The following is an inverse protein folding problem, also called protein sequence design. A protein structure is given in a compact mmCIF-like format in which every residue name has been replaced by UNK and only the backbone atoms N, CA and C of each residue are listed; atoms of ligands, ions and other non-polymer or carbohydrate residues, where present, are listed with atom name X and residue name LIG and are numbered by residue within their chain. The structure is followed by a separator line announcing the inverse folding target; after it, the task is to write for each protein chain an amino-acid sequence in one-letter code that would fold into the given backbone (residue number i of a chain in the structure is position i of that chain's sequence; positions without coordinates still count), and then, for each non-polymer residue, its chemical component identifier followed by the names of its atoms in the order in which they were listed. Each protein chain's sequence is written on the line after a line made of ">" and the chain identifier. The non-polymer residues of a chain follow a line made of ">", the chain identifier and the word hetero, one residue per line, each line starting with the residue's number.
data_IF_828178717246
#
_entry.id   IF_828178717246
#
_cell.length_a   1.000
_cell.length_b   1.000
_cell.length_c   1.000
_cell.angle_alpha   90.00
_cell.angle_beta   90.00
_cell.angle_gamma   90.00
#
_symmetry.space_group_name_H-M   'P 1'
#
loop_
_entity.id
_entity.type
_entity.pdbx_description
1 polymer ?
#
# COMPACT_ATOMS: atom_id res chain seq x y z
N UNK A 1 15.35 24.80 -25.59
CA UNK A 1 14.04 24.96 -26.73
C UNK A 1 13.94 24.76 -28.02
N UNK A 2 13.68 23.62 -28.11
CA UNK A 2 13.74 22.97 -29.65
C UNK A 2 12.07 22.40 -30.35
N UNK A 3 11.98 23.19 -30.35
CA UNK A 3 10.54 22.46 -31.24
C UNK A 3 10.46 23.48 -32.91
N UNK A 4 10.58 23.02 -33.54
CA UNK A 4 10.02 22.85 -35.12
C UNK A 4 11.41 22.95 -36.39
N UNK A 5 10.80 22.14 -37.09
CA UNK A 5 11.54 21.66 -38.94
C UNK A 5 12.06 20.24 -38.73
N UNK A 6 11.23 19.51 -39.05
CA UNK A 6 12.58 18.64 -40.06
C UNK A 6 10.38 17.50 -40.46
N UNK A 7 9.55 18.46 -41.43
CA UNK A 7 8.47 17.82 -42.17
C UNK A 7 9.34 17.66 -43.62
N UNK A 8 9.31 17.21 -44.24
CA UNK A 8 9.95 17.14 -45.74
C UNK A 8 11.04 16.15 -46.08
N UNK A 9 11.52 15.11 -46.25
CA UNK A 9 12.14 14.24 -47.48
C UNK A 9 12.02 13.13 -47.16
N UNK A 10 11.38 11.89 -48.53
CA UNK A 10 11.73 11.91 -49.53
C UNK A 10 10.43 11.42 -50.05
N UNK A 11 10.13 12.06 -51.33
CA UNK A 11 9.90 11.71 -52.92
C UNK A 11 10.39 10.96 -53.69
N UNK A 12 10.78 9.80 -54.04
CA UNK A 12 11.34 9.22 -55.62
C UNK A 12 11.48 7.66 -55.13
N UNK A 13 10.37 7.32 -55.27
CA UNK A 13 9.62 6.67 -56.86
C UNK A 13 9.97 5.89 -57.73
N UNK A 14 9.71 4.32 -57.00
CA UNK A 14 9.19 3.67 -58.25
C UNK A 14 9.11 2.04 -57.88
N UNK A 15 7.96 1.76 -58.85
CA UNK A 15 7.02 0.85 -58.50
C UNK A 15 7.87 -0.99 -58.29
N UNK A 16 7.40 -1.49 -57.53
CA UNK A 16 6.64 -2.91 -57.87
C UNK A 16 5.12 -3.16 -57.19
N UNK A 17 4.00 -3.25 -58.39
CA UNK A 17 2.70 -3.89 -58.04
C UNK A 17 2.97 -5.45 -57.19
N UNK A 18 2.58 -5.60 -55.81
CA UNK A 18 2.00 -7.12 -55.26
C UNK A 18 0.86 -6.70 -54.31
N UNK A 19 -0.34 -6.76 -54.78
CA UNK A 19 -1.82 -7.00 -53.84
C UNK A 19 -0.91 -8.24 -53.10
N UNK A 20 -1.02 -8.23 -51.81
CA UNK A 20 -1.79 -9.15 -51.11
C UNK A 20 -2.03 -8.74 -49.78
N UNK A 21 -3.22 -9.19 -49.32
CA UNK A 21 -4.05 -8.23 -48.83
C UNK A 21 -3.60 -9.16 -46.69
N UNK A 22 -4.14 -7.98 -45.91
CA UNK A 22 -4.80 -8.29 -45.02
C UNK A 22 -4.19 -9.56 -43.80
N UNK A 23 -3.56 -9.43 -43.24
CA UNK A 23 -2.90 -9.73 -41.95
C UNK A 23 -2.02 -9.49 -40.85
N UNK A 24 -1.99 -8.00 -40.80
CA UNK A 24 -0.76 -7.37 -40.51
C UNK A 24 -0.94 -5.74 -39.28
N UNK A 25 -2.50 -5.86 -39.42
CA UNK A 25 -2.69 -4.51 -38.68
C UNK A 25 -3.86 -4.90 -37.35
N UNK A 26 -3.99 -5.80 -37.29
CA UNK A 26 -4.72 -6.58 -35.68
C UNK A 26 -3.82 -6.63 -34.55
N UNK A 27 -2.76 -6.72 -34.22
CA UNK A 27 -1.46 -6.52 -33.04
C UNK A 27 -1.21 -5.35 -32.54
N UNK A 28 -1.28 -4.25 -33.36
CA UNK A 28 -0.87 -2.54 -32.94
C UNK A 28 -2.06 -2.03 -31.77
N UNK A 29 -3.21 -2.20 -32.40
CA UNK A 29 -4.23 -1.37 -31.79
C UNK A 29 -4.55 -1.48 -30.25
N UNK A 30 -4.26 -3.39 -30.12
CA UNK A 30 -4.65 -3.98 -29.07
C UNK A 30 -3.98 -3.82 -28.25
N UNK A 31 -2.54 -3.55 -28.12
CA UNK A 31 -1.45 -3.27 -27.46
C UNK A 31 -1.23 -1.51 -26.67
N UNK A 32 -1.41 -0.69 -27.58
CA UNK A 32 -2.01 0.64 -27.56
C UNK A 32 -3.32 0.80 -25.80
N UNK A 33 -4.36 0.10 -26.24
CA UNK A 33 -5.58 0.06 -25.35
C UNK A 33 -5.19 -0.43 -24.14
N UNK A 34 -4.10 -1.61 -23.98
CA UNK A 34 -4.15 -2.66 -22.80
C UNK A 34 -3.09 -1.35 -21.92
N UNK A 35 -2.31 -0.92 -23.12
CA UNK A 35 -1.05 0.26 -22.14
C UNK A 35 -1.75 1.76 -21.66
N UNK A 36 -2.77 2.20 -22.15
CA UNK A 36 -3.80 3.57 -22.08
C UNK A 36 -4.29 3.30 -20.29
N UNK A 37 -4.81 1.80 -20.77
CA UNK A 37 -5.58 1.45 -19.54
C UNK A 37 -4.49 1.14 -18.28
N UNK A 38 -3.33 0.63 -18.59
CA UNK A 38 -2.70 0.35 -17.20
C UNK A 38 -2.11 1.31 -16.75
N UNK A 39 -1.62 2.81 -17.53
CA UNK A 39 -1.46 3.69 -17.12
C UNK A 39 -2.15 4.65 -16.34
N UNK A 40 -3.72 4.71 -16.72
CA UNK A 40 -4.68 5.22 -16.28
C UNK A 40 -4.88 4.42 -14.72
N UNK A 41 -4.97 3.73 -14.67
CA UNK A 41 -5.26 2.41 -13.54
C UNK A 41 -3.95 2.26 -12.53
N UNK A 42 -2.12 2.33 -12.92
CA UNK A 42 -1.59 2.98 -12.05
C UNK A 42 -1.57 4.01 -11.71
N UNK A 43 -1.85 5.37 -12.14
CA UNK A 43 -1.73 6.61 -11.68
C UNK A 43 -3.01 6.87 -10.55
N UNK A 44 -4.42 6.07 -10.88
CA UNK A 44 -4.92 5.97 -9.58
C UNK A 44 -4.59 5.10 -8.62
N UNK A 45 -4.04 4.04 -8.70
CA UNK A 45 -3.53 3.62 -7.28
C UNK A 45 -2.51 4.58 -6.47
N UNK A 46 -1.85 5.26 -7.20
CA UNK A 46 -1.20 6.00 -6.54
C UNK A 46 -1.88 7.23 -6.11
N UNK A 47 -2.55 7.97 -6.46
CA UNK A 47 -3.46 8.78 -5.98
C UNK A 47 -4.32 8.43 -4.54
N UNK A 48 -4.77 7.34 -4.56
CA UNK A 48 -5.35 6.14 -3.74
C UNK A 48 -4.75 6.10 -2.51
N UNK A 49 -3.19 5.73 -2.52
CA UNK A 49 -2.25 5.40 -1.41
C UNK A 49 -1.81 6.67 -0.73
N UNK A 50 -1.76 8.14 -1.62
CA UNK A 50 -1.59 9.40 -1.00
C UNK A 50 -2.58 9.52 -0.46
N UNK A 51 -3.72 8.94 -0.59
CA UNK A 51 -5.17 9.87 -0.22
C UNK A 51 -5.38 9.05 1.57
N UNK A 52 -4.90 7.31 1.46
CA UNK A 52 -5.35 6.75 2.64
C UNK A 52 -4.11 6.97 3.30
N UNK A 53 -2.68 7.34 2.96
CA UNK A 53 -1.42 7.58 4.05
C UNK A 53 -1.85 8.95 4.51
N UNK A 54 -2.12 10.13 3.75
CA UNK A 54 -3.46 11.22 4.81
C UNK A 54 -4.08 10.87 5.57
N UNK A 55 -4.96 10.47 5.45
CA UNK A 55 -5.95 9.86 6.41
C UNK A 55 -5.43 8.78 7.14
N UNK A 56 -4.57 7.92 7.00
CA UNK A 56 -3.87 7.42 8.46
C UNK A 56 -2.99 7.96 9.29
N UNK A 57 -2.37 9.14 8.45
CA UNK A 57 -2.05 9.95 9.45
C UNK A 57 -2.37 10.79 10.37
N UNK A 58 -3.33 11.26 9.78
CA UNK A 58 -5.00 11.85 10.48
C UNK A 58 -5.37 10.85 11.88
N UNK A 59 -5.18 9.51 11.61
CA UNK A 59 -5.87 8.42 12.18
C UNK A 59 -4.75 7.99 13.90
N UNK A 60 -3.41 8.01 13.00
CA UNK A 60 -2.27 7.79 14.14
C UNK A 60 -2.19 9.43 14.60
N UNK A 61 -2.75 10.25 14.62
CA UNK A 61 -2.71 11.33 15.25
C UNK A 61 -3.67 11.26 16.49
N UNK A 62 -4.90 10.81 16.45
CA UNK A 62 -5.22 10.88 17.34
C UNK A 62 -5.23 9.68 18.56
N UNK A 63 -4.27 9.32 18.53
CA UNK A 63 -3.32 8.43 19.40
C UNK A 63 -2.15 9.11 19.77
N UNK A 64 -2.01 10.13 19.65
CA UNK A 64 -0.44 10.51 20.04
C UNK A 64 0.58 10.31 18.71
N UNK A 65 0.29 9.38 18.04
CA UNK A 65 1.04 8.44 17.26
C UNK A 65 1.95 9.79 15.80
N UNK A 66 3.11 9.59 15.25
CA UNK A 66 3.20 9.56 13.98
C UNK A 66 4.19 8.93 13.06
N UNK A 67 4.24 8.78 12.15
CA UNK A 67 4.71 7.89 11.14
C UNK A 67 6.55 7.95 11.41
N UNK A 68 6.88 9.17 11.99
CA UNK A 68 8.50 9.13 12.35
C UNK A 68 8.62 7.95 13.70
N UNK A 69 7.77 8.57 14.37
CA UNK A 69 6.96 7.34 16.27
C UNK A 69 7.11 6.18 15.18
N UNK A 70 7.01 5.68 14.71
CA UNK A 70 6.46 4.35 13.66
C UNK A 70 7.60 3.89 13.62
N UNK A 71 8.47 4.47 12.69
CA UNK A 71 9.92 4.14 12.20
C UNK A 71 11.13 3.87 13.24
N UNK A 72 10.83 4.76 13.73
CA UNK A 72 12.04 4.77 15.08
C UNK A 72 11.65 3.87 16.15
N UNK A 73 10.02 3.22 15.82
CA UNK A 73 9.79 2.16 17.33
C UNK A 73 9.59 0.60 16.55
N UNK A 74 10.04 0.88 15.42
CA UNK A 74 9.96 -0.47 14.52
C UNK A 74 10.64 -1.43 15.17
N UNK A 75 9.76 -2.60 15.63
CA UNK A 75 10.76 -3.96 16.02
C UNK A 75 11.78 -4.45 15.30
N UNK A 76 13.35 -4.33 15.70
CA UNK A 76 14.47 -4.94 14.71
C UNK A 76 14.29 -6.62 13.98
N UNK A 77 13.84 -7.11 15.12
CA UNK A 77 13.70 -8.57 14.79
C UNK A 77 12.52 -9.19 14.44
N UNK A 78 12.91 -10.47 13.10
CA UNK A 78 11.80 -10.38 12.34
C UNK A 78 10.76 -11.15 13.50
N UNK A 79 10.74 -12.47 14.50
CA UNK A 79 10.14 -12.56 15.49
C UNK A 79 9.11 -12.20 16.44
N UNK A 80 9.62 -10.96 16.73
CA UNK A 80 8.74 -9.89 17.19
C UNK A 80 8.00 -9.31 16.72
N UNK A 81 8.37 -9.13 15.17
CA UNK A 81 7.35 -7.99 14.13
C UNK A 81 6.08 -9.14 13.73
N UNK A 82 6.30 -10.24 13.56
CA UNK A 82 5.32 -11.29 13.37
C UNK A 82 4.64 -11.80 14.33
N UNK A 83 4.71 -11.86 15.73
CA UNK A 83 4.28 -11.81 16.58
C UNK A 83 3.58 -10.43 17.04
N UNK A 84 3.94 -9.29 16.66
CA UNK A 84 3.02 -8.05 16.48
C UNK A 84 1.78 -8.16 15.62
N UNK A 85 2.11 -8.71 14.60
CA UNK A 85 1.18 -8.79 13.40
C UNK A 85 0.34 -9.62 14.12
N UNK A 86 0.25 -11.34 14.95
CA UNK A 86 -0.58 -11.55 15.46
C UNK A 86 -1.20 -11.23 16.48
N UNK A 87 -0.74 -9.86 17.54
CA UNK A 87 -1.31 -9.53 17.88
C UNK A 87 -1.98 -8.63 17.49
N UNK A 88 -2.00 -7.72 16.53
CA UNK A 88 -2.42 -6.89 16.16
C UNK A 88 -3.99 -7.00 15.25
N UNK A 89 -3.73 -8.43 14.60
CA UNK A 89 -5.07 -9.09 13.90
C UNK A 89 -6.23 -9.70 14.70
N UNK A 90 -5.82 -10.09 16.11
CA UNK A 90 -6.83 -10.16 17.13
C UNK A 90 -7.07 -9.04 17.84
N UNK A 91 -6.57 -8.02 18.14
CA UNK A 91 -7.00 -6.67 18.33
C UNK A 91 -8.07 -5.88 17.46
N UNK A 92 -8.05 -6.62 15.82
CA UNK A 92 -8.48 -6.15 14.83
C UNK A 92 -9.99 -7.04 14.60
N UNK A 93 -9.94 -8.28 14.89
CA UNK A 93 -11.24 -8.99 14.89
C UNK A 93 -11.77 -9.28 15.94
N UNK A 94 -11.29 -9.03 17.01
CA UNK A 94 -11.94 -9.46 18.59
C UNK A 94 -12.68 -7.93 18.79
N UNK A 95 -13.83 -8.46 19.39
CA UNK A 95 -14.70 -6.34 18.93
C UNK A 95 -14.69 -5.78 20.23
N UNK A 96 -14.82 -6.57 21.70
CA UNK A 96 -14.09 -5.96 23.17
C UNK A 96 -13.12 -5.36 22.87
N UNK A 97 -12.15 -5.91 22.15
CA UNK A 97 -10.39 -5.22 22.42
C UNK A 97 -10.20 -4.41 21.32
N UNK A 98 -11.33 -4.28 20.37
CA UNK A 98 -10.76 -3.26 19.05
C UNK A 98 -12.01 -2.03 19.90
N UNK A 99 -13.15 -2.54 20.56
CA UNK A 99 -13.78 -1.35 21.08
C UNK A 99 -12.94 -0.53 21.87
N UNK A 100 -12.23 -1.15 22.57
CA UNK A 100 -11.38 -0.60 23.95
C UNK A 100 -10.34 0.38 23.03
N UNK A 101 -9.78 -0.51 22.05
CA UNK A 101 -8.20 0.75 21.57
C UNK A 101 -9.55 1.81 20.99
N UNK A 102 -10.36 1.50 20.25
CA UNK A 102 -11.19 2.95 19.57
C UNK A 102 -11.44 4.23 20.58
N UNK A 103 -12.36 3.47 21.47
CA UNK A 103 -12.50 4.62 22.64
C UNK A 103 -11.59 4.90 23.86
N UNK A 104 -10.90 4.32 24.45
CA UNK A 104 -10.33 4.03 25.39
C UNK A 104 -8.77 4.69 25.01
N UNK A 105 -8.64 4.49 23.53
CA UNK A 105 -7.33 5.09 23.08
C UNK A 105 -5.63 4.19 23.54
N UNK A 106 -6.31 2.92 24.21
CA UNK A 106 -4.95 1.72 24.93
C UNK A 106 -5.24 0.64 24.64
N UNK A 107 -4.14 0.11 24.55
CA UNK A 107 -4.49 -1.45 24.53
C UNK A 107 -5.10 -1.95 26.29
N UNK A 108 -6.02 -2.86 25.43
CA UNK A 108 -6.31 -4.09 26.61
C UNK A 108 -5.06 -4.99 27.02
N UNK A 109 -3.77 -4.24 27.53
CA UNK A 109 -2.35 -5.33 27.60
C UNK A 109 -2.98 -6.51 28.30
N UNK A 110 -3.77 -6.43 29.17
CA UNK A 110 -4.18 -8.13 30.00
C UNK A 110 -4.38 -8.86 29.06
N UNK A 111 -5.74 -8.82 28.59
CA UNK A 111 -6.23 -9.55 27.65
C UNK A 111 -5.36 -10.16 26.46
N UNK A 112 -4.01 -9.42 26.15
CA UNK A 112 -3.05 -9.94 25.05
C UNK A 112 -1.65 -10.70 25.88
N UNK A 113 -1.63 -9.92 26.93
CA UNK A 113 -0.91 -10.83 27.62
C UNK A 113 -1.36 -12.39 27.53
N UNK A 114 -2.25 -12.60 27.99
CA UNK A 114 -2.99 -14.09 28.65
C UNK A 114 -3.06 -14.96 27.18
N UNK A 115 -3.47 -14.13 26.36
CA UNK A 115 -3.81 -14.81 25.08
C UNK A 115 -2.53 -15.25 23.81
N UNK A 116 -1.49 -14.49 24.15
CA UNK A 116 -0.44 -14.48 23.46
C UNK A 116 0.69 -15.19 24.49
N UNK A 117 0.78 -15.47 25.45
CA UNK A 117 1.83 -15.53 26.55
C UNK A 117 3.38 -14.44 26.13
N UNK A 118 3.07 -13.37 26.13
CA UNK A 118 3.97 -12.37 25.53
C UNK A 118 4.06 -11.56 27.46
N UNK A 119 5.63 -10.97 27.60
CA UNK A 119 6.02 -10.33 28.79
C UNK A 119 5.53 -9.33 28.57
N UNK A 120 4.88 -8.62 29.74
CA UNK A 120 4.42 -6.97 30.02
C UNK A 120 5.47 -6.16 29.20
N UNK A 121 6.77 -6.16 29.26
CA UNK A 121 7.99 -5.21 28.85
C UNK A 121 7.76 -5.61 27.31
N UNK A 122 7.33 -6.89 27.28
CA UNK A 122 7.08 -6.48 24.92
C UNK A 122 5.98 -5.76 24.41
N UNK A 123 4.90 -5.76 25.51
CA UNK A 123 3.80 -5.30 25.07
C UNK A 123 3.88 -3.50 25.65
N UNK A 124 4.54 -3.28 26.62
CA UNK A 124 5.11 -1.79 26.80
C UNK A 124 6.22 -0.61 25.37
N UNK A 125 6.78 -2.09 25.20
CA UNK A 125 8.04 -1.60 24.40
C UNK A 125 7.25 -1.40 23.16
N UNK A 126 6.61 -2.82 22.44
CA UNK A 126 6.33 -1.98 21.28
C UNK A 126 4.80 -1.67 21.31
N UNK A 127 4.26 -0.90 22.32
CA UNK A 127 2.87 -0.37 22.20
C UNK A 127 2.21 0.50 20.83
N UNK A 128 2.99 1.82 20.44
CA UNK A 128 2.83 2.58 19.61
C UNK A 128 3.23 1.11 18.13
N UNK A 129 3.90 0.72 17.82
CA UNK A 129 3.68 -0.46 16.89
C UNK A 129 2.39 -0.66 16.68
N UNK A 130 1.85 -2.09 17.75
CA UNK A 130 1.51 -2.40 17.78
C UNK A 130 -0.20 -1.64 17.56
N UNK A 131 -0.51 -0.43 18.08
CA UNK A 131 -1.54 0.10 17.91
C UNK A 131 -1.62 1.01 16.74
N UNK A 132 -0.37 1.35 15.96
CA UNK A 132 -0.58 1.53 14.19
C UNK A 132 -0.82 0.39 14.03
N UNK A 133 -0.79 -0.83 13.78
CA UNK A 133 -0.89 -1.96 13.26
C UNK A 133 -2.17 -2.64 13.34
N UNK A 134 -2.92 -2.30 14.61
CA UNK A 134 -4.11 -2.91 14.92
C UNK A 134 -4.80 -1.44 13.85
N UNK A 135 -4.85 -0.65 14.13
CA UNK A 135 -5.33 0.51 13.29
C UNK A 135 -5.10 0.57 12.26
N UNK A 136 -4.24 0.22 11.51
CA UNK A 136 -4.48 0.14 9.90
C UNK A 136 -5.36 -1.22 9.37
N UNK A 137 -5.36 -1.96 10.38
CA UNK A 137 -5.90 -3.64 10.24
C UNK A 137 -7.59 -2.97 10.26
N UNK A 138 -7.75 -2.34 11.17
CA UNK A 138 -8.94 -1.93 11.07
C UNK A 138 -9.57 -0.71 9.73
N UNK A 139 -8.70 0.13 9.94
CA UNK A 139 -9.25 1.10 8.53
C UNK A 139 -9.49 0.32 7.34
N UNK A 140 -9.69 0.95 6.61
CA UNK A 140 -10.08 1.14 4.91
C UNK A 140 -8.65 1.47 3.89
N UNK A 141 -7.70 1.26 4.67
CA UNK A 141 -6.07 1.29 4.08
C UNK A 141 -5.63 0.24 3.23
N UNK A 142 -6.29 -0.27 2.36
CA UNK A 142 -6.01 -1.10 1.27
C UNK A 142 -4.92 -1.52 0.45
N UNK A 143 -4.27 0.04 -0.10
CA UNK A 143 -3.28 0.32 -0.86
C UNK A 143 -1.60 0.32 0.47
N UNK A 144 -2.22 0.99 1.66
CA UNK A 144 -0.70 0.85 2.29
C UNK A 144 -0.65 -0.34 2.61
N UNK A 145 -1.71 -0.99 3.21
CA UNK A 145 -1.60 -2.70 3.57
C UNK A 145 -1.24 -3.23 2.37
N UNK A 146 -1.00 -3.55 0.85
CA UNK A 146 -0.84 -4.18 0.02
C UNK A 146 0.49 -3.91 0.38
N UNK A 147 1.24 -2.40 -0.09
CA UNK A 147 2.73 -1.91 -0.45
C UNK A 147 3.17 -2.50 1.08
N UNK A 148 2.74 -2.60 2.11
CA UNK A 148 3.44 -2.96 3.43
C UNK A 148 3.68 -4.55 3.40
N UNK A 149 2.45 -5.50 2.98
CA UNK A 149 2.55 -6.36 2.91
C UNK A 149 3.48 -7.13 1.73
N UNK A 150 3.74 -5.99 0.49
CA UNK A 150 4.70 -6.79 -0.52
C UNK A 150 6.22 -6.35 -0.10
N UNK A 151 6.32 -5.70 0.36
CA UNK A 151 7.83 -4.95 1.47
C UNK A 151 8.14 -5.95 2.18
N UNK A 152 7.34 -6.99 2.73
CA UNK A 152 7.88 -7.67 3.92
C UNK A 152 7.85 -9.23 3.55
N UNK A 153 7.64 -9.43 2.02
CA UNK A 153 8.31 -10.75 1.60
C UNK A 153 9.23 -10.47 0.99
#
# INVERSE_FOLDING_TARGET
>A
MFIEQNYRKNQDSSSTLSQNNGKICSNLKETAKSKEKELASKSYSVIKRKDEIAAFSKELLRFNLSFSVLVSQKPKKKDDRDQILAIAKFVSSTPSVKETLLNAKKLPDKTIIEEFNVPNKFIRTNKFYLIAMSLLLIGPYSEIQSYLLEGLV
#
